data_IF_228019217551
#
_entry.id   IF_228019217551
#
_cell.length_a   1.000
_cell.length_b   1.000
_cell.length_c   1.000
_cell.angle_alpha   90.00
_cell.angle_beta   90.00
_cell.angle_gamma   90.00
#
_symmetry.space_group_name_H-M   'P 1'
#
loop_
_entity.id
_entity.type
_entity.pdbx_description
1 polymer ?
#
# COMPACT_ATOMS: atom_id res chain seq x y z
N UNK A 1 14.58 -17.42 12.00
CA UNK A 1 14.29 -17.30 10.38
C UNK A 1 12.66 -17.36 10.78
N UNK A 2 11.84 -17.77 11.37
CA UNK A 2 10.50 -18.05 10.64
C UNK A 2 9.63 -16.94 11.13
N UNK A 3 10.12 -16.02 12.52
CA UNK A 3 9.79 -14.62 13.26
C UNK A 3 9.65 -13.69 12.12
N UNK A 4 10.57 -13.65 10.75
CA UNK A 4 10.72 -12.47 10.33
C UNK A 4 10.23 -12.44 8.58
N UNK A 5 9.52 -13.78 8.59
CA UNK A 5 8.48 -14.02 7.49
C UNK A 5 7.16 -13.67 8.10
N UNK A 6 6.74 -13.98 9.18
CA UNK A 6 5.43 -13.75 9.79
C UNK A 6 5.67 -12.15 9.84
N UNK A 7 6.66 -11.38 10.33
CA UNK A 7 6.93 -9.69 10.64
C UNK A 7 6.25 -8.96 8.75
N UNK A 8 6.97 -9.75 7.98
CA UNK A 8 6.74 -9.36 6.30
C UNK A 8 5.31 -9.54 6.00
N UNK A 9 4.83 -10.38 6.28
CA UNK A 9 3.22 -11.03 5.90
C UNK A 9 2.45 -9.27 7.02
N UNK A 10 2.66 -9.87 7.80
CA UNK A 10 2.01 -8.63 9.03
C UNK A 10 1.84 -7.39 8.48
N UNK A 11 3.06 -6.54 7.76
CA UNK A 11 3.51 -5.52 7.53
C UNK A 11 2.93 -5.56 5.84
N UNK A 12 3.03 -6.50 5.13
CA UNK A 12 2.13 -6.57 3.89
C UNK A 12 0.53 -6.35 4.05
N UNK A 13 -0.05 -7.00 4.91
CA UNK A 13 -1.28 -6.69 5.14
C UNK A 13 -1.70 -5.45 5.61
N UNK A 14 -1.23 -5.17 6.69
CA UNK A 14 -1.52 -3.69 7.58
C UNK A 14 -1.01 -2.25 5.80
N UNK A 15 -0.20 -2.66 4.93
CA UNK A 15 0.47 -1.32 3.54
C UNK A 15 -0.69 -1.59 2.90
N UNK A 16 -1.09 -3.01 2.72
CA UNK A 16 -2.44 -3.19 2.13
C UNK A 16 -3.88 -2.40 2.29
N UNK A 17 -4.24 -2.30 3.61
CA UNK A 17 -4.99 -1.94 4.06
C UNK A 17 -5.35 -0.84 4.32
N UNK A 18 -3.70 -0.12 4.59
CA UNK A 18 -3.69 1.57 4.69
C UNK A 18 -3.53 2.21 3.23
N UNK A 19 -2.92 1.42 2.21
CA UNK A 19 -2.83 1.81 0.76
C UNK A 19 -4.35 1.69 0.04
N UNK A 20 -5.22 1.08 1.02
CA UNK A 20 -6.88 1.34 -0.12
C UNK A 20 -7.54 2.15 0.62
N UNK A 21 -7.32 2.69 2.15
CA UNK A 21 -8.10 3.99 2.62
C UNK A 21 -7.50 5.49 2.07
N UNK A 22 -6.51 5.33 1.53
CA UNK A 22 -5.45 6.23 0.87
C UNK A 22 -6.24 6.48 -0.31
N UNK A 23 -6.03 5.46 -1.43
CA UNK A 23 -6.39 5.23 -2.59
C UNK A 23 -7.98 5.53 -2.29
N UNK A 24 -9.14 5.12 -1.89
CA UNK A 24 -10.09 4.82 -2.09
C UNK A 24 -10.22 6.92 -1.42
N UNK A 25 -9.90 7.28 -0.33
CA UNK A 25 -10.56 9.00 0.25
C UNK A 25 -9.60 10.09 -0.61
N UNK A 26 -8.17 9.86 -1.51
CA UNK A 26 -7.84 11.00 -1.89
C UNK A 26 -7.74 10.57 -3.50
N UNK A 27 -7.53 9.28 -3.86
CA UNK A 27 -7.36 9.07 -5.24
C UNK A 27 -9.07 8.54 -6.01
N UNK A 28 -9.63 8.14 -5.34
CA UNK A 28 -11.17 7.97 -6.19
C UNK A 28 -11.65 9.17 -5.92
N UNK A 29 -12.07 10.33 -5.09
CA UNK A 29 -12.68 11.97 -6.03
C UNK A 29 -11.77 12.31 -7.52
N UNK A 30 -10.64 12.13 -6.92
CA UNK A 30 -9.32 13.01 -8.05
C UNK A 30 -10.33 11.93 -9.64
N UNK A 31 -9.90 11.09 -9.53
CA UNK A 31 -10.19 10.29 -10.65
C UNK A 31 -11.94 10.35 -11.27
N UNK A 32 -12.51 10.12 -10.60
CA UNK A 32 -14.17 10.62 -10.67
C UNK A 32 -14.17 11.61 -11.41
N UNK A 33 -13.30 12.75 -10.82
CA UNK A 33 -13.53 14.02 -12.00
C UNK A 33 -13.27 14.00 -13.57
N UNK A 34 -12.47 12.58 -13.72
CA UNK A 34 -12.07 12.81 -15.42
C UNK A 34 -12.83 11.45 -15.91
N UNK A 35 -13.42 10.59 -15.11
CA UNK A 35 -13.58 9.17 -16.00
C UNK A 35 -15.06 8.80 -15.48
N UNK A 36 -15.91 8.98 -15.89
CA UNK A 36 -17.43 8.87 -15.94
C UNK A 36 -18.04 7.41 -15.34
N UNK A 37 -17.26 6.72 -16.44
CA UNK A 37 -17.65 5.11 -16.41
C UNK A 37 -16.78 4.25 -14.98
N UNK A 38 -17.91 4.46 -13.92
CA UNK A 38 -17.99 3.51 -12.79
C UNK A 38 -16.74 2.01 -13.48
N UNK A 39 -16.85 1.47 -14.01
CA UNK A 39 -15.96 0.51 -14.46
C UNK A 39 -14.95 0.60 -14.64
N UNK A 40 -14.57 1.57 -15.27
CA UNK A 40 -13.21 2.45 -15.94
C UNK A 40 -12.29 2.71 -14.55
N UNK A 41 -13.49 3.38 -13.72
CA UNK A 41 -12.99 4.07 -12.57
C UNK A 41 -12.11 2.96 -11.71
N UNK A 42 -13.22 1.74 -11.11
CA UNK A 42 -13.03 0.87 -10.38
C UNK A 42 -11.77 0.36 -10.66
N UNK A 43 -11.32 0.00 -11.92
CA UNK A 43 -10.15 -1.03 -12.58
C UNK A 43 -8.91 0.02 -12.12
N UNK A 44 -8.90 1.42 -12.69
CA UNK A 44 -8.07 2.23 -12.17
C UNK A 44 -7.97 2.69 -10.63
N UNK A 45 -8.72 2.59 -10.12
CA UNK A 45 -9.08 2.91 -8.51
C UNK A 45 -7.93 1.56 -7.62
N UNK A 46 -7.91 0.32 -8.25
CA UNK A 46 -7.74 -0.88 -8.37
C UNK A 46 -6.10 -1.14 -7.76
N UNK A 47 -5.89 -0.57 -9.38
CA UNK A 47 -4.04 -0.52 -9.73
C UNK A 47 -3.60 0.74 -9.03
N UNK A 48 -4.21 2.17 -8.78
CA UNK A 48 -3.71 2.77 -7.95
C UNK A 48 -3.48 2.36 -6.39
N UNK A 49 -4.52 1.45 -6.22
CA UNK A 49 -4.17 0.63 -4.76
C UNK A 49 -2.80 -0.45 -4.80
N UNK A 50 -2.83 -1.01 -5.46
CA UNK A 50 -2.02 -1.82 -5.11
C UNK A 50 -0.13 -1.47 -5.30
N UNK A 51 -0.16 -0.43 -6.24
CA UNK A 51 0.88 0.21 -6.04
C UNK A 51 1.04 1.02 -5.13
N UNK A 52 0.32 1.81 -4.50
CA UNK A 52 0.66 2.69 -3.10
C UNK A 52 0.77 1.38 -2.21
N UNK A 53 -0.15 0.38 -1.76
CA UNK A 53 0.11 -0.80 -1.10
C UNK A 53 1.81 -1.38 -0.76
N UNK A 54 2.22 -1.51 -2.17
CA UNK A 54 3.58 -1.92 -2.23
C UNK A 54 4.69 -0.54 -2.25
N UNK A 55 4.40 0.60 -2.25
CA UNK A 55 5.37 1.62 -1.89
C UNK A 55 5.46 2.10 -0.34
N UNK A 56 3.99 1.62 0.07
CA UNK A 56 3.89 1.81 1.85
C UNK A 56 4.59 0.33 1.97
N UNK A 57 4.55 -0.86 1.86
CA UNK A 57 4.83 -1.99 2.33
C UNK A 57 6.33 -1.56 2.34
N UNK A 58 7.31 -1.60 1.02
CA UNK A 58 8.63 -0.75 0.42
C UNK A 58 9.67 0.28 1.67
N UNK A 59 8.70 1.08 1.75
CA UNK A 59 9.28 1.91 2.78
C UNK A 59 9.22 1.54 4.57
N UNK A 60 8.12 0.67 4.74
CA UNK A 60 8.21 0.84 5.98
C UNK A 60 9.30 -0.71 6.29
N UNK A 61 9.27 -1.79 5.17
CA UNK A 61 10.74 -2.74 5.33
C UNK A 61 11.77 -1.94 5.15
N UNK A 62 12.11 -1.35 4.76
CA UNK A 62 13.37 -0.30 4.69
C UNK A 62 13.62 0.10 5.84
N UNK A 63 12.45 0.93 6.18
CA UNK A 63 12.69 1.42 7.52
C UNK A 63 12.88 0.62 9.02
N UNK A 64 12.03 -0.84 8.71
CA UNK A 64 12.30 -1.78 9.35
C UNK A 64 13.85 -2.60 9.62
N UNK A 65 14.06 -2.81 8.67
CA UNK A 65 15.95 -3.22 7.67
C UNK A 65 16.45 -2.01 8.81
N UNK A 66 16.83 -1.08 8.23
CA UNK A 66 17.57 0.12 8.62
C UNK A 66 17.78 0.16 10.31
N UNK A 67 16.34 -0.26 10.91
CA UNK A 67 16.81 0.11 12.05
C UNK A 67 17.02 -0.85 13.01
N UNK A 68 16.82 -2.30 12.89
CA UNK A 68 17.70 -3.50 13.49
C UNK A 68 18.82 -3.11 12.63
N UNK A 69 19.73 -2.69 12.11
CA UNK A 69 21.05 -2.81 11.60
C UNK A 69 21.53 -1.55 12.61
N UNK A 70 21.06 -0.69 13.18
CA UNK A 70 21.50 0.76 13.96
C UNK A 70 21.84 0.00 15.34
N UNK A 71 20.33 -0.99 15.71
CA UNK A 71 20.96 -1.36 17.30
C UNK A 71 21.89 -3.13 17.64
N UNK A 72 21.88 -3.01 16.28
CA UNK A 72 23.73 -3.81 16.38
C UNK A 72 25.14 -3.70 16.37
#
# INVERSE_FOLDING_TARGET
MKTDKLLKIFYGIISFIIGGIITTIVFRPILATFIKNETILDVFQIAFHIIVAVQIYRLTMRYIINEKKKTN
#
